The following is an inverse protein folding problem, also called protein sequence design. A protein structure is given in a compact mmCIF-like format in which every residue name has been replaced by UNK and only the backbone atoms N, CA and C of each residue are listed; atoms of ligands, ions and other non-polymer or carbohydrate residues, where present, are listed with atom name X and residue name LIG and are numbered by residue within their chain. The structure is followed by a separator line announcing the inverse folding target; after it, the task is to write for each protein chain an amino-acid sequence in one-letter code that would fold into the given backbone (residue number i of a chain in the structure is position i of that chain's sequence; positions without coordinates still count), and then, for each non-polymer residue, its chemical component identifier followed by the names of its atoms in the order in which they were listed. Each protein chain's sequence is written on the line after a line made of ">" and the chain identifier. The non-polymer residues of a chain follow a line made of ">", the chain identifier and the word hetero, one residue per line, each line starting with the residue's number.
data_IF_244398735782
#
_entry.id   IF_244398735782
#
_cell.length_a   1.000
_cell.length_b   1.000
_cell.length_c   1.000
_cell.angle_alpha   90.00
_cell.angle_beta   90.00
_cell.angle_gamma   90.00
#
_symmetry.space_group_name_H-M   'P 1'
#
loop_
_entity.id
_entity.type
_entity.pdbx_description
1 polymer ?
#
# COMPACT_ATOMS: atom_id res chain seq x y z
N UNK A 1 6.95 57.03 37.43
CA UNK A 1 5.38 56.70 36.39
C UNK A 1 6.32 56.21 35.23
N UNK A 2 5.81 55.60 34.75
CA UNK A 2 5.67 55.35 33.22
C UNK A 2 5.06 53.95 33.00
N UNK A 3 4.24 54.02 31.99
CA UNK A 3 3.00 53.05 32.21
C UNK A 3 3.30 52.08 30.86
N UNK A 4 2.42 50.73 31.34
CA UNK A 4 2.24 49.66 29.96
C UNK A 4 1.05 49.97 29.09
N UNK A 5 1.34 49.74 27.94
CA UNK A 5 0.17 48.60 28.09
C UNK A 5 0.37 47.71 26.47
N UNK A 6 -0.44 46.54 26.83
CA UNK A 6 -1.12 45.97 25.39
C UNK A 6 -0.33 45.29 24.51
N UNK A 7 -0.08 43.67 24.92
CA UNK A 7 -0.92 43.03 23.61
C UNK A 7 -0.42 42.53 22.00
N UNK A 8 -0.30 41.66 21.57
CA UNK A 8 -0.80 40.96 19.86
C UNK A 8 -0.13 39.37 19.90
N UNK A 9 -0.82 38.74 20.42
CA UNK A 9 -1.49 37.99 19.36
C UNK A 9 -0.61 37.39 18.73
N UNK A 10 -0.20 36.13 18.69
CA UNK A 10 0.16 35.00 17.71
C UNK A 10 -0.79 34.81 16.36
N UNK A 11 -0.13 34.38 15.63
CA UNK A 11 -1.07 33.47 14.85
C UNK A 11 -0.74 31.94 14.78
N UNK A 12 -1.75 31.27 14.83
CA UNK A 12 -1.60 30.00 14.64
C UNK A 12 -1.26 29.48 13.14
N UNK A 13 -0.43 28.61 13.34
CA UNK A 13 -0.32 27.36 12.06
C UNK A 13 -1.38 26.21 12.42
N UNK A 14 -2.95 26.74 11.98
CA UNK A 14 -3.72 25.53 11.66
C UNK A 14 -3.50 25.07 9.93
N UNK A 15 -4.22 23.68 10.02
CA UNK A 15 -3.32 22.78 8.47
C UNK A 15 -2.60 21.86 8.64
N UNK A 16 -2.40 20.64 9.63
CA UNK A 16 -2.62 19.61 8.31
C UNK A 16 -2.99 18.60 9.37
N UNK A 17 -4.67 18.07 8.52
CA UNK A 17 -5.42 17.10 9.07
C UNK A 17 -4.43 15.64 8.31
N UNK A 18 -3.53 14.85 9.79
CA UNK A 18 -3.19 14.36 9.56
C UNK A 18 -4.48 12.81 9.97
N UNK A 19 -4.15 12.10 8.80
CA UNK A 19 -5.13 11.07 8.80
C UNK A 19 -4.95 9.94 9.71
N UNK A 20 -5.91 9.75 11.10
CA UNK A 20 -5.72 9.13 11.74
C UNK A 20 -4.48 7.53 11.00
N UNK A 21 -3.51 7.74 11.31
CA UNK A 21 -2.24 6.79 11.78
C UNK A 21 -3.39 5.22 12.24
N UNK A 22 -3.71 4.29 11.27
CA UNK A 22 -4.34 3.04 12.28
C UNK A 22 -3.11 2.78 13.05
N UNK A 23 -3.75 2.28 14.09
CA UNK A 23 -2.09 1.12 14.99
C UNK A 23 -1.95 -0.26 14.71
N UNK A 24 -0.86 -0.47 15.23
CA UNK A 24 -0.41 -1.74 14.29
C UNK A 24 -1.36 -2.87 14.80
N UNK A 25 -1.96 -2.85 15.95
CA UNK A 25 -3.51 -4.07 15.74
C UNK A 25 -4.37 -4.00 14.77
N UNK A 26 -4.69 -3.07 14.63
CA UNK A 26 -6.07 -2.80 13.95
C UNK A 26 -5.69 -2.97 12.34
N UNK A 27 -4.28 -2.68 11.98
CA UNK A 27 -4.12 -3.09 11.22
C UNK A 27 -3.85 -4.61 10.44
N UNK A 28 -3.45 -5.22 11.28
CA UNK A 28 -3.68 -7.07 11.65
C UNK A 28 -4.73 -7.31 11.28
N UNK A 29 -5.68 -6.90 12.37
CA UNK A 29 -7.11 -6.97 12.31
C UNK A 29 -8.23 -7.31 10.70
N UNK A 30 -7.51 -5.82 9.82
CA UNK A 30 -8.03 -5.43 9.23
C UNK A 30 -7.65 -6.76 7.87
N UNK A 31 -6.40 -6.66 7.90
CA UNK A 31 -5.59 -7.92 7.07
C UNK A 31 -6.57 -9.28 7.04
N UNK A 32 -6.83 -9.56 8.24
CA UNK A 32 -7.87 -10.92 8.74
C UNK A 32 -8.80 -11.11 8.57
N UNK A 33 -9.57 -9.91 8.35
CA UNK A 33 -10.80 -9.60 7.97
C UNK A 33 -10.80 -10.09 6.40
N UNK A 34 -9.95 -9.46 5.65
CA UNK A 34 -9.52 -9.31 4.21
C UNK A 34 -9.70 -10.88 3.54
N UNK A 35 -8.78 -11.87 4.61
CA UNK A 35 -8.47 -13.12 4.27
C UNK A 35 -9.66 -13.77 4.82
N UNK A 36 -10.89 -13.25 5.88
CA UNK A 36 -12.11 -14.44 5.40
C UNK A 36 -13.33 -13.56 4.94
N UNK A 37 -13.21 -12.38 4.11
CA UNK A 37 -14.24 -12.39 3.46
C UNK A 37 -14.59 -13.10 2.14
N UNK A 38 -16.05 -12.45 1.80
CA UNK A 38 -16.65 -13.65 0.94
C UNK A 38 -16.05 -13.01 -0.08
N UNK A 39 -15.73 -11.94 -0.38
CA UNK A 39 -15.00 -11.38 -1.45
C UNK A 39 -13.75 -11.41 -1.96
N UNK A 40 -12.51 -11.97 -0.84
CA UNK A 40 -11.83 -12.82 -0.98
C UNK A 40 -11.46 -13.82 -1.59
N UNK A 41 -12.39 -14.91 -0.49
CA UNK A 41 -12.82 -16.05 -0.89
C UNK A 41 -13.45 -16.57 -2.55
N UNK A 42 -14.24 -14.99 -3.12
CA UNK A 42 -15.02 -15.80 -4.48
C UNK A 42 -13.62 -15.34 -5.59
N UNK A 43 -12.69 -14.95 -5.37
CA UNK A 43 -11.25 -14.43 -6.27
C UNK A 43 -10.71 -15.89 -6.98
N UNK A 44 -10.95 -16.41 -8.14
CA UNK A 44 -10.63 -17.61 -8.42
C UNK A 44 -9.00 -17.53 -8.89
N UNK A 45 -8.77 -16.29 -9.26
CA UNK A 45 -7.26 -16.42 -10.29
C UNK A 45 -6.33 -15.44 -9.04
N UNK A 46 -5.42 -15.52 -8.66
CA UNK A 46 -4.35 -15.51 -8.10
C UNK A 46 -3.90 -14.09 -8.24
N UNK A 47 -4.16 -13.33 -9.34
CA UNK A 47 -4.54 -12.40 -9.65
C UNK A 47 -5.12 -11.24 -9.14
N UNK A 48 -6.34 -11.31 -8.90
CA UNK A 48 -7.19 -11.12 -8.46
C UNK A 48 -6.89 -10.67 -7.27
N UNK A 49 -7.16 -12.03 -6.14
CA UNK A 49 -6.34 -12.11 -4.54
C UNK A 49 -4.92 -10.72 -4.71
N UNK A 50 -4.28 -10.80 -5.50
CA UNK A 50 -3.01 -10.52 -4.95
C UNK A 50 -3.80 -8.39 -5.65
N UNK A 51 -4.29 -8.21 -6.57
CA UNK A 51 -5.17 -6.87 -6.54
C UNK A 51 -5.81 -6.61 -4.67
N UNK A 52 -6.95 -6.74 -4.09
CA UNK A 52 -7.15 -7.06 -3.06
C UNK A 52 -6.37 -6.79 -2.00
N UNK A 53 -5.37 -7.50 -2.55
CA UNK A 53 -4.45 -7.28 -0.69
C UNK A 53 -4.01 -5.84 -1.08
N UNK A 54 -3.03 -5.72 -2.31
CA UNK A 54 -2.72 -4.16 -2.28
C UNK A 54 -3.45 -2.81 -2.20
N UNK A 55 -5.03 -3.24 -2.74
CA UNK A 55 -5.72 -2.13 -2.14
C UNK A 55 -6.15 -1.94 -0.81
N UNK A 56 -5.82 -3.40 0.05
CA UNK A 56 -6.37 -3.56 1.36
C UNK A 56 -4.78 -2.90 2.13
N UNK A 57 -4.16 -2.80 1.39
CA UNK A 57 -2.63 -2.16 2.73
C UNK A 57 -2.50 -1.16 1.96
N UNK A 58 -2.50 -0.47 0.76
CA UNK A 58 -2.64 1.25 0.81
C UNK A 58 -3.67 1.75 1.39
N UNK A 59 -4.83 1.21 1.60
CA UNK A 59 -6.04 1.47 2.52
C UNK A 59 -5.69 1.92 4.01
N UNK A 60 -4.70 0.85 4.63
CA UNK A 60 -4.55 0.84 5.73
C UNK A 60 -3.52 1.71 5.99
N UNK A 61 -2.56 2.02 4.90
CA UNK A 61 -1.39 3.20 5.05
C UNK A 61 -0.47 3.62 4.34
N UNK A 62 -1.38 4.76 3.89
CA UNK A 62 -0.75 5.01 2.34
C UNK A 62 0.42 5.47 2.22
N UNK A 63 1.19 5.79 3.07
CA UNK A 63 2.54 6.22 3.28
C UNK A 63 3.55 5.20 3.83
N UNK A 64 3.39 4.34 3.97
CA UNK A 64 3.63 2.81 4.44
C UNK A 64 3.98 2.41 2.97
N UNK A 65 2.80 2.39 2.99
CA UNK A 65 2.78 1.53 1.27
C UNK A 65 3.41 1.96 -0.11
N UNK A 66 3.39 3.50 0.17
CA UNK A 66 4.50 4.37 -1.16
C UNK A 66 5.60 3.93 -1.02
N UNK A 67 6.58 4.17 0.28
CA UNK A 67 7.81 4.14 0.42
C UNK A 67 8.30 2.41 0.20
N UNK A 68 7.14 1.56 0.95
CA UNK A 68 7.69 0.06 0.50
C UNK A 68 7.48 -0.44 -0.97
N UNK A 69 6.45 0.68 -1.95
CA UNK A 69 6.66 0.49 -3.32
C UNK A 69 7.72 1.17 -3.98
N UNK A 70 8.55 2.12 -3.38
CA UNK A 70 9.60 2.83 -4.63
C UNK A 70 10.85 2.07 -4.73
N UNK A 71 10.94 1.32 -2.90
CA UNK A 71 12.35 0.23 -2.80
C UNK A 71 11.78 -0.80 -3.47
N UNK A 72 10.83 -1.40 -3.97
CA UNK A 72 10.32 -2.74 -4.85
C UNK A 72 10.54 -2.44 -6.43
N UNK A 73 11.36 -2.56 -7.34
CA UNK A 73 11.96 -2.75 -8.16
C UNK A 73 12.68 -3.78 -8.93
N UNK A 74 12.18 -4.73 -10.20
CA UNK A 74 13.19 -5.96 -10.43
C UNK A 74 14.29 -5.12 -11.31
N UNK A 75 15.33 -6.13 -11.69
CA UNK A 75 16.33 -5.81 -12.46
C UNK A 75 16.35 -4.84 -13.50
N UNK A 76 15.45 -5.10 -14.42
CA UNK A 76 14.89 -4.05 -15.71
C UNK A 76 13.30 -3.80 -15.66
N UNK A 77 12.68 -3.84 -14.65
CA UNK A 77 11.45 -3.45 -14.89
C UNK A 77 10.84 -2.39 -13.50
N UNK A 78 10.45 -1.57 -13.46
CA UNK A 78 9.11 -0.70 -12.50
C UNK A 78 8.34 -1.55 -12.20
N UNK A 79 7.69 -2.18 -11.18
CA UNK A 79 6.66 -2.89 -10.08
C UNK A 79 5.30 -1.89 -10.29
N UNK A 80 5.79 -0.69 -9.43
CA UNK A 80 4.56 0.05 -9.38
C UNK A 80 4.96 1.37 -10.07
N UNK A 81 3.56 2.07 -10.33
CA UNK A 81 4.08 3.49 -10.62
C UNK A 81 2.74 4.32 -10.53
N UNK A 82 2.51 5.54 -10.65
CA UNK A 82 1.66 6.37 -10.77
C UNK A 82 0.36 5.70 -11.97
N UNK A 83 1.23 5.77 -13.04
CA UNK A 83 0.83 6.04 -14.37
C UNK A 83 1.02 4.44 -15.24
N UNK A 84 0.01 3.75 -16.00
CA UNK A 84 0.13 3.02 -16.81
C UNK A 84 1.27 3.06 -17.74
N UNK A 85 1.77 4.32 -18.10
CA UNK A 85 3.08 4.31 -19.34
C UNK A 85 4.19 4.34 -18.83
N UNK A 86 4.66 4.70 -17.69
CA UNK A 86 5.47 4.29 -16.73
C UNK A 86 6.14 2.89 -16.87
N UNK A 87 4.96 2.35 -16.49
CA UNK A 87 5.21 0.55 -16.71
C UNK A 87 5.29 -0.47 -17.65
N UNK A 88 4.87 0.38 -18.84
CA UNK A 88 4.98 0.01 -20.48
C UNK A 88 6.22 0.37 -21.19
N UNK A 89 6.85 1.66 -20.61
CA UNK A 89 7.94 2.06 -20.99
C UNK A 89 9.22 1.12 -20.82
N UNK A 90 8.99 0.99 -19.29
CA UNK A 90 9.95 -0.25 -18.52
C UNK A 90 9.83 -1.75 -19.10
N UNK A 91 8.89 -2.26 -19.97
CA UNK A 91 8.54 -3.27 -20.28
C UNK A 91 7.39 -3.48 -21.36
N UNK A 92 7.43 -3.96 -22.53
CA UNK A 92 6.93 -4.27 -23.53
C UNK A 92 5.38 -5.44 -23.20
N UNK A 93 5.66 -6.51 -22.17
CA UNK A 93 4.81 -7.54 -22.10
C UNK A 93 4.30 -7.67 -20.41
N UNK A 94 4.50 -6.46 -19.93
CA UNK A 94 3.73 -6.22 -18.38
C UNK A 94 2.75 -6.51 -17.79
N UNK A 95 1.96 -6.15 -18.48
CA UNK A 95 0.37 -6.14 -18.44
C UNK A 95 0.14 -5.05 -17.43
N UNK A 96 0.19 -3.86 -17.39
CA UNK A 96 0.13 -3.28 -16.20
C UNK A 96 -1.36 -3.11 -15.80
N UNK A 97 -2.48 -3.38 -14.61
CA UNK A 97 -3.48 -3.00 -13.86
C UNK A 97 -3.35 -1.75 -12.91
N UNK A 98 -4.65 -1.14 -12.69
CA UNK A 98 -5.01 -0.28 -11.40
C UNK A 98 -5.34 -0.79 -11.13
N UNK A 99 -4.73 -0.65 -9.20
CA UNK A 99 -4.84 -1.27 -8.04
C UNK A 99 -6.15 -0.20 -7.69
N UNK A 100 -7.18 -0.94 -7.86
CA UNK A 100 -8.34 -0.69 -7.32
C UNK A 100 -8.55 0.61 -6.26
N UNK A 101 -9.11 1.76 -6.01
CA UNK A 101 -8.97 2.70 -4.55
C UNK A 101 -7.74 3.37 -4.26
N UNK A 102 -6.64 3.14 -5.52
CA UNK A 102 -5.25 3.81 -4.97
C UNK A 102 -5.02 4.99 -5.98
N UNK A 103 -3.67 5.50 -6.13
CA UNK A 103 -3.31 6.14 -7.57
C UNK A 103 -2.29 5.03 -7.85
N UNK A 104 -2.25 3.93 -7.74
CA UNK A 104 -1.08 2.93 -8.20
C UNK A 104 -1.57 2.14 -9.50
N UNK A 105 -0.60 1.98 -10.38
CA UNK A 105 -0.32 0.56 -11.37
C UNK A 105 0.76 -0.08 -10.93
N UNK A 106 0.05 -1.57 -11.30
CA UNK A 106 1.05 -2.28 -10.93
C UNK A 106 0.94 -3.37 -12.13
N UNK A 107 2.22 -4.24 -12.40
CA UNK A 107 2.73 -5.37 -13.40
C UNK A 107 1.45 -6.31 -13.26
N UNK A 108 1.33 -6.78 -14.06
CA UNK A 108 0.49 -8.22 -13.74
C UNK A 108 0.80 -9.45 -14.74
N UNK A 109 1.95 -9.40 -15.69
CA UNK A 109 2.39 -10.50 -16.55
C UNK A 109 3.58 -10.99 -15.51
N UNK A 110 3.19 -11.41 -14.14
CA UNK A 110 4.28 -12.00 -13.48
C UNK A 110 3.65 -13.86 -13.20
N UNK A 111 4.74 -14.49 -11.94
CA UNK A 111 4.06 -15.99 -11.90
C UNK A 111 3.35 -15.44 -10.35
N UNK A 112 2.74 -16.62 -9.95
CA UNK A 112 2.36 -16.64 -8.60
C UNK A 112 3.50 -16.52 -7.49
N UNK A 113 4.58 -16.73 -7.75
CA UNK A 113 5.45 -16.60 -6.70
C UNK A 113 6.14 -15.23 -6.68
N UNK A 114 6.22 -14.62 -7.85
CA UNK A 114 6.37 -13.27 -7.66
C UNK A 114 5.56 -12.22 -7.23
N UNK A 115 4.58 -12.83 -7.79
CA UNK A 115 3.10 -11.96 -6.85
C UNK A 115 2.87 -12.04 -5.17
N UNK A 116 3.55 -13.40 -4.73
CA UNK A 116 3.69 -13.28 -3.33
C UNK A 116 5.03 -12.49 -2.80
N UNK A 117 6.15 -12.81 -3.25
CA UNK A 117 7.43 -12.26 -3.06
C UNK A 117 6.98 -10.05 -3.32
N UNK A 118 6.61 -9.63 -3.91
CA UNK A 118 6.20 -8.93 -3.80
C UNK A 118 5.07 -8.18 -2.57
N UNK A 119 4.10 -8.79 -2.47
CA UNK A 119 3.28 -8.60 -1.40
C UNK A 119 4.23 -9.06 0.03
N UNK A 120 5.20 -10.10 0.12
CA UNK A 120 5.57 -10.22 1.42
C UNK A 120 6.96 -8.82 1.80
N UNK A 121 7.30 -8.46 0.37
CA UNK A 121 8.22 -7.08 0.80
C UNK A 121 7.58 -6.04 0.65
N UNK A 122 6.58 -5.28 0.44
CA UNK A 122 5.49 -4.43 1.13
C UNK A 122 5.35 -4.88 1.96
N UNK A 123 4.41 -6.22 3.06
CA UNK A 123 4.02 -5.81 4.07
C UNK A 123 5.11 -6.51 5.09
N UNK A 124 6.07 -6.78 4.90
CA UNK A 124 7.70 -6.84 5.60
C UNK A 124 7.75 -5.13 6.11
N UNK A 125 8.36 -4.32 4.75
CA UNK A 125 8.64 -2.85 5.23
C UNK A 125 7.26 -2.03 5.47
N UNK A 126 5.86 -2.60 5.57
CA UNK A 126 4.82 -2.08 6.58
C UNK A 126 4.98 -2.56 7.73
N UNK A 127 5.69 -2.93 8.49
CA UNK A 127 5.96 -3.57 9.42
C UNK A 127 5.08 -4.76 10.01
N UNK A 128 4.45 -5.69 9.40
CA UNK A 128 3.68 -6.75 9.46
C UNK A 128 4.15 -7.96 10.36
N UNK A 129 3.60 -8.96 11.11
CA UNK A 129 3.99 -10.11 11.81
C UNK A 129 4.37 -11.02 10.71
N UNK A 130 5.41 -11.39 10.51
CA UNK A 130 6.07 -12.60 9.84
C UNK A 130 4.53 -13.96 9.42
N UNK A 131 4.21 -14.09 10.64
CA UNK A 131 3.48 -14.89 10.59
C UNK A 131 1.98 -14.73 9.94
N UNK A 132 1.94 -13.72 9.65
CA UNK A 132 0.54 -12.97 9.06
C UNK A 132 0.88 -12.89 7.36
N UNK A 133 2.14 -12.38 7.30
CA UNK A 133 2.63 -12.80 5.82
C UNK A 133 2.60 -13.74 5.23
N UNK A 134 2.75 -14.85 6.14
CA UNK A 134 3.28 -16.27 5.55
C UNK A 134 1.82 -16.52 5.00
N UNK A 135 0.74 -16.71 6.36
CA UNK A 135 -0.81 -16.66 5.73
C UNK A 135 -1.16 -16.03 4.61
N UNK A 136 -0.89 -14.30 4.53
CA UNK A 136 -1.54 -13.93 2.77
C UNK A 136 -0.81 -14.66 1.84
N UNK A 137 0.21 -14.06 2.11
CA UNK A 137 0.93 -15.18 0.90
C UNK A 137 0.72 -16.47 0.68
N UNK A 138 0.43 -17.66 1.07
CA UNK A 138 -0.16 -18.43 0.91
C UNK A 138 -1.62 -19.07 0.18
N UNK A 139 -2.02 -17.47 0.69
CA UNK A 139 -3.69 -17.59 -0.12
C UNK A 139 -3.53 -17.24 -1.63
N UNK A 140 -2.65 -16.31 -1.93
CA UNK A 140 -2.47 -15.86 -2.98
C UNK A 140 -1.99 -16.53 -4.25
#
# INVERSE_FOLDING_TARGET
>A
MRALPAASASPSVELEKAAPVQRPRDRVRAVRELLLSDEYAEQNKAVNRFMLVLSTLYTLDAAGFAAATEALTGRTRTYFAGDQQTLLANGTHTKPKHVPGTPYWVITNTNTGRKRSMIEHIMQAMQFPAELIEKVCGTV
#
